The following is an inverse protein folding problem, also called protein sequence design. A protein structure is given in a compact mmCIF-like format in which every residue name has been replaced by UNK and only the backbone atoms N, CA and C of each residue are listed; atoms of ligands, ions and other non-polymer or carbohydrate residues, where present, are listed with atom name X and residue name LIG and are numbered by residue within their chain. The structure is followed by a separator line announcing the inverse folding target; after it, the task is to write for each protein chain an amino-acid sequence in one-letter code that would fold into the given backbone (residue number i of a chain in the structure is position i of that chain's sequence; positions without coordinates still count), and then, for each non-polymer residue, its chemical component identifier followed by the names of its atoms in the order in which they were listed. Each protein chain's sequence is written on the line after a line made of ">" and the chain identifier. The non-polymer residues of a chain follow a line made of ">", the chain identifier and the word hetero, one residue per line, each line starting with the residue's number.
data_IF_155442900363
#
_entry.id   IF_155442900363
#
_cell.length_a   1.000
_cell.length_b   1.000
_cell.length_c   1.000
_cell.angle_alpha   90.00
_cell.angle_beta   90.00
_cell.angle_gamma   90.00
#
_symmetry.space_group_name_H-M   'P 1'
#
loop_
_entity.id
_entity.type
_entity.pdbx_description
1 polymer ?
#
# COMPACT_ATOMS: atom_id res chain seq x y z
N UNK A 1 4.79 12.23 -4.54
CA UNK A 1 5.56 11.47 -4.03
C UNK A 1 5.05 9.82 -4.46
N UNK A 2 5.85 8.83 -4.64
CA UNK A 2 5.84 7.80 -5.46
C UNK A 2 4.87 6.67 -4.82
N UNK A 3 3.78 6.58 -5.45
CA UNK A 3 2.58 5.56 -4.45
C UNK A 3 3.23 4.35 -4.64
N UNK A 4 4.14 3.87 -5.06
CA UNK A 4 4.73 2.31 -4.88
C UNK A 4 5.47 2.52 -3.26
N UNK A 5 6.24 3.41 -2.80
CA UNK A 5 6.71 3.93 -1.77
C UNK A 5 5.58 3.48 -0.56
N UNK A 6 4.41 4.54 -0.93
CA UNK A 6 3.38 4.74 0.00
C UNK A 6 2.87 3.87 0.31
N UNK A 7 2.55 2.93 -1.05
CA UNK A 7 1.22 1.43 -0.27
C UNK A 7 2.21 0.53 0.02
N UNK A 8 3.46 0.25 0.18
CA UNK A 8 3.92 -0.80 0.22
C UNK A 8 4.24 -0.39 1.60
N UNK A 9 4.30 0.66 2.27
CA UNK A 9 4.35 1.23 3.88
C UNK A 9 3.12 0.92 4.27
N UNK A 10 2.02 1.30 3.88
CA UNK A 10 0.16 1.15 3.95
C UNK A 10 -0.03 -0.44 3.95
N UNK A 11 1.03 -1.48 2.82
CA UNK A 11 1.01 -2.58 3.17
C UNK A 11 1.55 -3.39 4.47
N UNK A 12 2.65 -2.89 4.59
CA UNK A 12 3.12 -3.77 5.98
C UNK A 12 2.57 -3.30 7.80
N UNK A 13 1.68 -1.86 7.74
CA UNK A 13 1.21 -1.52 9.00
C UNK A 13 -0.18 -2.62 8.42
N UNK A 14 -0.51 -2.94 7.70
CA UNK A 14 -1.95 -3.75 7.41
C UNK A 14 -1.60 -4.91 8.00
N UNK A 15 -0.51 -5.14 7.11
CA UNK A 15 -0.61 -6.67 7.45
C UNK A 15 0.04 -6.71 8.87
N UNK A 16 0.86 -6.41 9.25
CA UNK A 16 0.94 -5.85 11.26
C UNK A 16 0.28 -6.53 11.86
N UNK A 17 -1.06 -5.70 11.29
CA UNK A 17 -2.51 -5.46 11.80
C UNK A 17 -3.38 -6.50 11.68
N UNK A 18 -3.33 -7.45 10.66
CA UNK A 18 -3.67 -8.32 10.21
C UNK A 18 -4.83 -8.34 9.36
N UNK A 19 -5.03 -7.25 8.87
CA UNK A 19 -6.17 -6.93 7.93
C UNK A 19 -5.82 -7.86 6.50
N UNK A 20 -6.92 -8.34 6.10
CA UNK A 20 -6.71 -8.69 4.67
C UNK A 20 -7.61 -8.62 3.87
N UNK A 21 -9.08 -8.01 4.37
CA UNK A 21 -10.07 -7.02 3.09
C UNK A 21 -10.21 -6.02 3.63
N UNK A 22 -10.03 -4.45 2.91
CA UNK A 22 -10.11 -3.10 3.10
C UNK A 22 -10.30 -2.39 1.37
N UNK A 23 -10.82 -1.08 1.89
CA UNK A 23 -10.96 -0.42 0.88
C UNK A 23 -9.85 0.73 1.10
N UNK A 24 -8.74 1.15 -0.13
CA UNK A 24 -8.23 2.16 -0.06
C UNK A 24 -8.54 3.74 -0.89
N UNK A 25 -8.24 4.72 -0.37
CA UNK A 25 -8.62 5.60 -1.37
C UNK A 25 -7.64 6.46 -0.59
N UNK A 26 -6.91 7.53 -2.35
CA UNK A 26 -6.07 8.50 -2.33
C UNK A 26 -6.53 9.35 -2.55
N UNK A 27 -7.00 10.33 -1.28
CA UNK A 27 -7.36 11.57 -1.35
C UNK A 27 -6.43 12.70 -0.79
N UNK A 28 -6.25 13.64 -1.67
CA UNK A 28 -5.07 14.62 -2.11
C UNK A 28 -3.39 14.08 -1.83
N UNK A 29 -2.85 14.68 -0.80
CA UNK A 29 -2.02 13.88 0.31
C UNK A 29 -2.11 12.63 0.59
N UNK A 30 -2.96 12.31 0.96
CA UNK A 30 -3.22 11.30 2.11
C UNK A 30 -3.59 9.67 2.10
N UNK A 31 -3.78 8.80 2.37
CA UNK A 31 -4.54 7.82 2.10
C UNK A 31 -5.05 7.17 3.18
N UNK A 32 -6.90 6.85 2.76
CA UNK A 32 -7.34 6.71 3.66
C UNK A 32 -7.92 5.54 3.70
N UNK A 33 -7.60 4.21 4.90
CA UNK A 33 -7.72 3.20 4.87
C UNK A 33 -9.33 2.87 5.43
N UNK A 34 -10.23 2.15 4.69
CA UNK A 34 -11.81 1.52 5.76
C UNK A 34 -11.40 0.28 5.38
N UNK A 35 -11.76 -0.59 6.47
CA UNK A 35 -11.94 -1.62 6.62
C UNK A 35 -13.07 -2.42 7.64
N UNK A 36 -14.12 -3.43 7.75
CA UNK A 36 -15.33 -4.12 8.27
C UNK A 36 -14.38 -5.03 9.15
N UNK A 37 -13.38 -5.60 8.98
CA UNK A 37 -12.86 -6.91 9.57
C UNK A 37 -11.39 -6.73 10.18
N UNK A 38 -11.70 -5.68 10.77
CA UNK A 38 -10.64 -5.13 12.17
C UNK A 38 -10.66 -5.60 13.47
N UNK A 39 -9.88 -6.30 13.99
CA UNK A 39 -9.77 -7.04 15.35
C UNK A 39 -9.45 -6.12 16.10
N UNK A 40 -9.51 -5.99 17.51
CA UNK A 40 -9.38 -5.13 18.19
C UNK A 40 -7.76 -4.74 18.59
N UNK A 41 -7.24 -5.81 18.56
CA UNK A 41 -5.44 -5.88 18.32
C UNK A 41 -5.35 -5.12 17.41
N UNK A 42 -5.83 -5.61 16.16
CA UNK A 42 -5.19 -4.83 14.89
C UNK A 42 -5.61 -3.76 14.57
N UNK A 43 -6.27 -3.32 15.40
CA UNK A 43 -6.92 -1.69 15.63
C UNK A 43 -5.73 -0.81 16.53
N UNK A 44 -5.73 -1.38 17.45
CA UNK A 44 -4.57 -0.60 18.30
C UNK A 44 -3.35 -0.96 17.45
N UNK A 45 -2.58 -1.27 17.11
CA UNK A 45 -1.75 -2.02 16.66
C UNK A 45 -1.86 -0.89 15.20
N UNK A 46 -3.10 -0.69 14.36
CA UNK A 46 -2.68 1.01 13.86
C UNK A 46 -2.76 1.69 13.82
N UNK A 47 -3.58 2.49 14.50
CA UNK A 47 -3.53 3.23 16.12
C UNK A 47 -2.34 3.93 16.73
N UNK A 48 -1.71 2.63 17.28
CA UNK A 48 -0.57 3.05 17.89
C UNK A 48 0.45 3.67 16.48
N UNK A 49 0.72 2.39 15.44
CA UNK A 49 1.47 3.22 14.29
C UNK A 49 1.46 4.09 13.70
N UNK A 50 -0.35 5.39 13.83
CA UNK A 50 -0.03 6.53 13.05
C UNK A 50 -0.09 7.74 13.86
N UNK A 51 -0.26 6.83 15.27
CA UNK A 51 0.21 8.55 16.43
C UNK A 51 -1.16 8.68 17.21
N UNK A 52 -2.19 8.42 16.88
CA UNK A 52 -3.24 8.68 17.79
C UNK A 52 -4.00 9.57 17.20
N UNK A 53 -4.19 9.90 15.56
CA UNK A 53 -4.74 11.22 14.93
C UNK A 53 -5.81 10.57 14.41
N UNK A 54 -7.44 10.48 14.93
CA UNK A 54 -8.32 10.21 14.88
C UNK A 54 -9.03 11.33 13.64
N UNK A 55 -9.24 10.68 12.57
CA UNK A 55 -10.59 11.48 11.95
C UNK A 55 -12.10 10.57 12.27
N UNK A 56 -12.25 10.35 13.30
CA UNK A 56 -13.31 9.95 14.18
C UNK A 56 -14.11 10.86 14.75
N UNK A 57 -13.59 12.12 14.85
CA UNK A 57 -14.34 13.45 15.57
C UNK A 57 -15.03 14.55 14.64
N UNK A 58 -15.41 13.95 13.13
CA UNK A 58 -15.73 14.58 12.24
C UNK A 58 -17.34 14.26 11.64
N UNK A 59 -18.09 14.52 12.40
CA UNK A 59 -19.37 14.82 11.56
C UNK A 59 -20.29 13.28 11.45
N UNK A 60 -21.36 13.25 12.30
CA UNK A 60 -22.86 12.42 11.54
C UNK A 60 -22.60 10.98 11.07
N UNK A 61 -23.37 9.73 11.49
CA UNK A 61 -23.37 8.77 10.89
C UNK A 61 -21.90 7.88 10.45
N UNK A 62 -21.09 7.52 11.35
CA UNK A 62 -19.71 6.35 11.04
C UNK A 62 -21.43 5.20 11.71
N UNK A 63 -21.75 4.65 10.61
CA UNK A 63 -22.12 2.99 11.38
C UNK A 63 -21.15 2.14 11.78
N UNK A 64 -21.67 1.83 12.98
CA UNK A 64 -20.51 1.04 13.69
C UNK A 64 -20.05 0.03 12.64
N UNK A 65 -20.22 -0.37 11.08
CA UNK A 65 -19.54 -1.57 10.85
C UNK A 65 -18.27 -1.14 9.71
N UNK A 66 -18.02 0.08 10.14
CA UNK A 66 -16.15 0.30 9.22
C UNK A 66 -15.35 1.06 10.17
N UNK A 67 -14.33 0.47 9.84
CA UNK A 67 -12.81 1.38 10.79
C UNK A 67 -12.06 2.16 9.79
N UNK A 68 -11.58 3.07 9.93
CA UNK A 68 -10.70 4.08 8.91
C UNK A 68 -9.75 4.64 9.72
N UNK A 69 -8.53 4.42 8.59
CA UNK A 69 -7.26 4.91 9.14
C UNK A 69 -7.11 5.72 8.42
N UNK A 70 -6.26 7.02 8.64
CA UNK A 70 -5.61 7.84 7.98
C UNK A 70 -4.08 8.14 7.56
N UNK A 71 -3.62 7.46 6.58
CA UNK A 71 -1.73 7.60 6.56
C UNK A 71 -1.40 8.95 5.51
N UNK A 72 -1.01 10.01 6.76
CA UNK A 72 -0.73 11.36 6.17
C UNK A 72 0.62 10.91 5.76
N UNK A 73 1.59 11.97 5.14
CA UNK A 73 2.76 11.99 4.28
C UNK A 73 3.93 11.99 5.21
N UNK A 74 3.50 12.72 6.21
CA UNK A 74 4.27 11.98 7.56
C UNK A 74 3.97 10.96 8.61
N UNK A 75 2.99 10.51 8.85
CA UNK A 75 3.16 9.00 8.86
C UNK A 75 3.95 8.23 7.99
N UNK A 76 3.57 8.60 6.80
CA UNK A 76 4.29 7.12 5.76
C UNK A 76 5.83 6.82 5.99
N UNK A 77 6.27 8.67 6.23
CA UNK A 77 7.94 8.84 6.23
C UNK A 77 7.99 8.58 7.35
N UNK A 78 7.72 8.50 8.39
CA UNK A 78 8.13 7.97 9.60
C UNK A 78 8.18 6.33 9.81
N UNK A 79 7.10 6.09 9.42
CA UNK A 79 6.82 3.81 9.31
C UNK A 79 8.10 3.35 8.28
N UNK A 80 8.21 4.54 7.53
CA UNK A 80 9.47 3.87 6.18
C UNK A 80 10.77 4.09 6.81
N UNK A 81 11.13 5.29 7.58
CA UNK A 81 12.11 5.62 8.47
C UNK A 81 12.73 4.59 9.55
N UNK A 82 11.20 4.11 10.30
CA UNK A 82 11.34 2.94 11.12
C UNK A 82 11.41 1.67 10.73
N UNK A 83 11.06 1.52 9.39
CA UNK A 83 10.97 -0.12 8.91
C UNK A 83 12.91 -0.16 8.42
N UNK A 84 13.22 1.17 7.54
CA UNK A 84 14.76 1.16 7.56
C UNK A 84 15.79 1.30 8.50
N UNK A 85 15.28 1.65 10.01
CA UNK A 85 16.14 1.19 11.11
C UNK A 85 15.97 0.03 11.68
N UNK A 86 14.92 -0.63 11.38
CA UNK A 86 14.48 -2.15 12.06
C UNK A 86 15.87 -3.09 11.23
N UNK A 87 15.60 -2.64 9.72
CA UNK A 87 16.58 -3.57 8.99
C UNK A 87 17.55 -3.34 9.21
N UNK A 88 18.42 -1.94 9.15
CA UNK A 88 19.53 -1.97 9.45
C UNK A 88 20.42 -2.69 10.80
N UNK A 89 19.78 -2.82 11.99
CA UNK A 89 19.78 -2.91 13.04
C UNK A 89 19.61 -4.83 13.65
N UNK A 90 19.08 -5.75 11.92
CA UNK A 90 18.92 -6.96 12.10
C UNK A 90 20.07 -7.17 11.31
N UNK A 91 20.90 -6.68 10.74
CA UNK A 91 21.81 -7.01 9.42
C UNK A 91 22.95 -9.30 10.00
N UNK A 92 22.28 -9.48 11.14
CA UNK A 92 22.80 -10.90 11.44
C UNK A 92 22.04 -11.58 11.87
N UNK A 93 20.03 -11.27 11.02
CA UNK A 93 19.54 -12.45 12.00
C UNK A 93 17.87 -12.25 11.22
N UNK A 94 17.81 -13.28 10.01
CA UNK A 94 16.53 -13.46 9.51
C UNK A 94 16.02 -12.30 8.12
N UNK A 95 16.39 -12.94 7.73
CA UNK A 95 15.54 -12.76 5.94
C UNK A 95 14.25 -12.26 6.42
N UNK A 96 13.78 -11.18 6.47
CA UNK A 96 12.16 -10.88 6.74
C UNK A 96 11.83 -10.97 5.27
N UNK A 97 10.95 -12.13 4.69
CA UNK A 97 10.28 -12.38 3.47
C UNK A 97 9.38 -11.02 3.57
N UNK A 98 9.37 -10.56 2.06
CA UNK A 98 8.36 -8.57 1.89
C UNK A 98 7.12 -9.47 2.00
N UNK A 99 6.12 -9.02 3.31
CA UNK A 99 5.00 -9.98 3.60
C UNK A 99 4.34 -9.59 2.38
N UNK A 100 3.35 -10.46 2.00
CA UNK A 100 2.73 -10.80 0.80
C UNK A 100 2.01 -9.34 0.49
N UNK A 101 1.16 -9.35 1.33
CA UNK A 101 0.78 -7.92 0.93
C UNK A 101 1.29 -6.52 0.56
N UNK A 102 1.76 -5.83 1.53
CA UNK A 102 3.28 -4.78 1.23
C UNK A 102 3.98 -5.23 0.08
N UNK A 103 4.30 -6.34 -0.48
CA UNK A 103 4.63 -6.60 -1.68
C UNK A 103 3.91 -6.59 -2.65
N UNK A 104 2.44 -7.16 -2.62
CA UNK A 104 1.52 -6.78 -3.97
C UNK A 104 1.18 -5.63 -3.89
N UNK A 105 1.07 -5.43 -2.88
CA UNK A 105 0.70 -3.34 -2.74
C UNK A 105 1.72 -2.15 -3.04
N UNK A 106 3.03 -2.41 -3.23
CA UNK A 106 4.01 -1.70 -4.27
C UNK A 106 4.30 -2.15 -4.90
N UNK A 107 4.12 -3.62 -6.16
CA UNK A 107 4.00 -3.63 -7.01
C UNK A 107 2.82 -2.94 -8.00
N UNK A 108 1.50 -2.93 -6.94
CA UNK A 108 0.49 -2.11 -7.51
C UNK A 108 0.72 -0.67 -7.62
N UNK A 109 1.02 -0.08 -6.82
CA UNK A 109 1.78 1.24 -6.82
C UNK A 109 2.50 1.55 -8.09
N UNK A 110 3.49 0.84 -8.26
CA UNK A 110 4.56 0.60 -8.86
C UNK A 110 3.79 0.81 -10.38
N UNK A 111 2.37 0.02 -10.93
CA UNK A 111 1.95 0.02 -11.79
C UNK A 111 1.22 1.47 -11.99
N UNK A 112 0.29 2.32 -11.15
CA UNK A 112 -0.12 3.20 -10.74
C UNK A 112 0.91 4.38 -11.12
N UNK A 113 2.51 4.78 -10.63
CA UNK A 113 2.91 5.52 -10.42
C UNK A 113 3.24 5.41 -12.39
N UNK A 114 3.35 4.05 -12.78
CA UNK A 114 3.64 4.41 -14.32
C UNK A 114 2.49 4.89 -15.45
N UNK A 115 0.99 4.75 -15.19
CA UNK A 115 0.26 5.17 -15.35
C UNK A 115 -0.60 6.58 -15.33
N UNK A 116 0.71 7.42 -14.00
CA UNK A 116 0.52 8.84 -14.02
C UNK A 116 -1.03 8.81 -13.04
N UNK A 117 -1.46 7.96 -12.53
CA UNK A 117 -3.07 8.58 -11.68
C UNK A 117 -3.00 9.49 -10.36
N UNK A 118 -4.21 10.30 -10.53
CA UNK A 118 -4.21 11.28 -9.68
C UNK A 118 -4.97 11.22 -8.45
N UNK A 119 -5.79 10.15 -9.21
CA UNK A 119 -7.12 9.87 -8.35
C UNK A 119 -6.87 8.51 -8.24
N UNK A 120 -7.43 7.60 -7.15
CA UNK A 120 -7.69 6.27 -7.31
C UNK A 120 -8.04 5.82 -5.93
N UNK A 121 -9.29 4.44 -5.96
CA UNK A 121 -9.57 3.78 -5.14
C UNK A 121 -9.13 2.46 -5.20
N UNK A 122 -8.72 1.30 -4.40
CA UNK A 122 -8.71 0.19 -4.44
C UNK A 122 -9.64 -0.54 -3.84
N UNK A 123 -10.30 -1.39 -3.83
CA UNK A 123 -10.80 -2.34 -2.93
C UNK A 123 -10.17 -3.97 -3.05
N UNK A 124 -9.93 -4.16 -1.68
CA UNK A 124 -8.94 -5.40 -1.60
C UNK A 124 -9.65 -6.81 -0.88
N UNK A 125 -9.69 -7.88 -1.23
CA UNK A 125 -10.34 -8.93 -1.02
C UNK A 125 -9.34 -9.67 -0.77
N UNK A 126 -10.31 -11.30 -0.02
CA UNK A 126 -9.38 -12.32 0.01
C UNK A 126 -8.77 -12.72 -1.45
N UNK A 127 -9.65 -12.61 -2.44
CA UNK A 127 -9.67 -13.16 -4.13
C UNK A 127 -9.44 -12.46 -4.95
N UNK A 128 -9.62 -10.79 -4.68
CA UNK A 128 -9.59 -10.12 -6.26
C UNK A 128 -9.18 -8.87 -5.50
N UNK A 129 -8.28 -8.14 -6.49
CA UNK A 129 -8.07 -6.30 -5.87
C UNK A 129 -9.11 -5.75 -7.08
N UNK A 130 -9.89 -4.82 -6.82
CA UNK A 130 -10.05 -3.53 -7.81
C UNK A 130 -9.87 -2.50 -7.81
N UNK A 131 -9.92 -1.75 -8.59
CA UNK A 131 -9.19 -0.26 -8.64
C UNK A 131 -9.64 0.29 -9.60
N UNK A 132 -10.33 1.55 -9.21
CA UNK A 132 -11.03 2.72 -9.58
C UNK A 132 -10.23 3.63 -9.94
N UNK A 133 -9.62 4.20 -11.00
CA UNK A 133 -8.73 5.57 -11.09
C UNK A 133 -8.83 6.51 -12.51
N UNK A 134 -8.45 7.46 -11.93
CA UNK A 134 -8.09 8.83 -12.96
C UNK A 134 -6.61 8.81 -13.54
N UNK A 135 -6.75 9.01 -15.02
CA UNK A 135 -5.48 9.18 -15.42
C UNK A 135 -5.15 11.16 -15.38
N UNK A 136 -4.19 11.20 -15.80
CA UNK A 136 -4.20 12.80 -16.22
C UNK A 136 -4.50 13.46 -17.16
N UNK A 137 -5.05 12.27 -18.44
CA UNK A 137 -6.15 12.59 -19.34
C UNK A 137 -7.98 12.80 -18.72
N UNK A 138 -8.02 12.62 -17.68
CA UNK A 138 -9.48 12.72 -17.08
C UNK A 138 -10.31 11.92 -17.28
N UNK A 139 -9.79 10.81 -17.59
CA UNK A 139 -10.67 9.33 -18.40
C UNK A 139 -10.45 8.54 -16.89
N UNK A 140 -11.81 7.56 -16.49
CA UNK A 140 -11.63 7.01 -15.14
C UNK A 140 -11.41 5.19 -16.51
N UNK A 141 -11.24 4.69 -15.21
CA UNK A 141 -10.76 3.01 -15.75
C UNK A 141 -10.78 1.80 -14.09
N UNK A 142 -11.56 1.18 -14.49
CA UNK A 142 -12.17 -0.02 -13.31
C UNK A 142 -10.82 -1.31 -14.09
N UNK A 143 -10.37 -1.74 -13.04
CA UNK A 143 -9.43 -3.16 -13.49
C UNK A 143 -10.00 -3.71 -12.06
N UNK A 144 -10.12 -5.10 -12.65
CA UNK A 144 -10.03 -6.29 -11.87
C UNK A 144 -9.29 -6.84 -11.51
N UNK A 145 -8.25 -7.51 -10.74
CA UNK A 145 -7.36 -8.46 -11.23
C UNK A 145 -7.65 -9.55 -9.42
N UNK A 146 -7.20 -11.02 -10.33
CA UNK A 146 -7.87 -11.56 -9.64
C UNK A 146 -6.36 -12.49 -8.90
N UNK A 147 -6.85 -13.19 -7.94
CA UNK A 147 -5.51 -13.16 -6.72
C UNK A 147 -3.89 -14.01 -8.17
N UNK A 148 -4.51 -15.05 -8.80
CA UNK A 148 -3.32 -14.99 -9.48
C UNK A 148 -2.63 -13.77 -10.12
N UNK A 149 -3.61 -13.27 -11.09
CA UNK A 149 -3.04 -11.77 -12.10
C UNK A 149 -2.21 -10.98 -10.38
N UNK A 150 -2.91 -10.75 -9.86
CA UNK A 150 -1.64 -9.74 -8.73
C UNK A 150 -0.53 -10.58 -8.41
N UNK A 151 -0.42 -12.38 -8.57
CA UNK A 151 0.72 -12.40 -8.13
C UNK A 151 1.86 -12.59 -9.51
N UNK A 152 1.29 -12.32 -10.72
CA UNK A 152 1.74 -12.06 -11.92
C UNK A 152 2.19 -10.74 -11.92
N UNK A 153 1.72 -9.74 -12.01
CA UNK A 153 1.59 -8.21 -11.59
C UNK A 153 3.03 -7.87 -10.75
N UNK A 154 3.20 -8.93 -9.49
CA UNK A 154 4.02 -8.52 -8.93
C UNK A 154 5.44 -9.29 -9.01
N UNK A 155 5.16 -10.52 -9.77
CA UNK A 155 6.51 -11.45 -10.28
C UNK A 155 7.16 -10.09 -11.58
N UNK A 156 6.21 -9.85 -12.43
CA UNK A 156 7.07 -8.86 -13.62
C UNK A 156 7.45 -7.51 -12.95
N UNK A 157 7.05 -7.36 -12.08
CA UNK A 157 7.94 -5.89 -11.06
C UNK A 157 9.24 -6.37 -10.55
N UNK A 158 9.68 -7.58 -10.23
CA UNK A 158 10.88 -8.26 -10.13
C UNK A 158 11.70 -8.70 -11.76
N UNK A 159 11.40 -9.04 -12.07
CA UNK A 159 12.05 -9.33 -13.47
C UNK A 159 12.75 -7.62 -14.25
N UNK A 160 11.42 -6.58 -14.36
CA UNK A 160 12.08 -5.83 -15.20
C UNK A 160 13.02 -4.95 -14.08
N UNK A 161 13.17 -5.32 -12.84
CA UNK A 161 14.43 -4.67 -11.76
C UNK A 161 16.02 -5.57 -12.26
N UNK A 162 15.94 -6.32 -12.14
CA UNK A 162 16.98 -7.06 -12.64
C UNK A 162 17.38 -6.89 -14.13
N UNK A 163 16.58 -6.22 -15.15
CA UNK A 163 17.08 -5.21 -16.06
C UNK A 163 17.71 -4.06 -16.29
N UNK A 164 17.83 -3.61 -14.88
CA UNK A 164 18.54 -2.19 -15.24
C UNK A 164 20.12 -2.38 -14.82
N UNK A 165 20.53 -3.49 -14.73
CA UNK A 165 21.78 -3.90 -14.33
C UNK A 165 22.71 -4.65 -15.16
N UNK A 166 22.29 -4.47 -16.52
CA UNK A 166 23.08 -5.40 -17.92
C UNK A 166 23.38 -4.88 -19.00
N UNK A 167 23.44 -3.48 -19.17
CA UNK A 167 24.23 -3.32 -20.29
C UNK A 167 25.24 -2.68 -19.50
N UNK A 168 26.52 -3.35 -19.76
CA UNK A 168 27.87 -2.42 -19.96
C UNK A 168 27.60 -1.90 -21.56
N UNK A 169 28.34 -0.32 -21.07
CA UNK A 169 28.43 0.14 -22.30
C UNK A 169 29.29 0.09 -22.88
N UNK A 170 29.24 -0.56 -24.42
CA UNK A 170 30.42 -0.67 -25.32
C UNK A 170 30.31 0.47 -26.18
N UNK A 171 31.24 1.40 -25.14
CA UNK A 171 32.19 2.40 -25.95
C UNK A 171 32.97 1.82 -27.32
N UNK A 172 32.06 2.75 -28.34
CA UNK A 172 32.80 2.63 -29.90
C UNK A 172 34.56 3.68 -29.78
#
# INVERSE_FOLDING_TARGET
>A
MLHAKSLRVIGQSLEAAGIAAFELEKNDQSYVVCSACVTREGESILRNALGGNDLSSQGAQQSRANRLFCFRPADISRLDAQARKKRKSQFGTVTRTPTTLSYRLRALGDHLDRIQVSVFRIVWTLHSVIIVYQKVDGQYHCKIFMAQEMQQLALHSRFRRSNVNLFPQLNI
#
